data_IF_366876426708
#
_entry.id   IF_366876426708
#
_cell.length_a   1.000
_cell.length_b   1.000
_cell.length_c   1.000
_cell.angle_alpha   90.00
_cell.angle_beta   90.00
_cell.angle_gamma   90.00
#
_symmetry.space_group_name_H-M   'P 1'
#
loop_
_entity.id
_entity.type
_entity.pdbx_description
1 polymer ?
#
# COMPACT_ATOMS: atom_id res chain seq x y z
N UNK A 1 20.06 20.80 -7.68
CA UNK A 1 18.81 22.06 -7.41
C UNK A 1 17.87 22.15 -8.82
N UNK A 2 16.67 20.94 -8.66
CA UNK A 2 16.10 20.64 -9.75
C UNK A 2 15.21 21.17 -9.33
N UNK A 3 14.86 22.70 -9.81
CA UNK A 3 13.68 23.49 -10.10
C UNK A 3 12.58 22.83 -10.92
N UNK A 4 11.74 22.77 -9.54
CA UNK A 4 10.06 22.25 -9.70
C UNK A 4 9.65 22.89 -10.71
N UNK A 5 9.32 22.59 -11.57
CA UNK A 5 8.31 23.70 -12.73
C UNK A 5 7.00 23.59 -12.46
N UNK A 6 6.31 24.76 -12.38
CA UNK A 6 5.65 25.41 -11.80
C UNK A 6 4.47 24.34 -12.49
N UNK A 7 3.80 23.04 -11.65
CA UNK A 7 2.51 22.83 -12.01
C UNK A 7 1.61 23.28 -12.49
N UNK A 8 1.05 22.44 -13.77
CA UNK A 8 0.04 23.33 -14.71
C UNK A 8 -1.52 23.32 -13.58
N UNK A 9 -2.04 24.32 -13.74
CA UNK A 9 -3.34 24.43 -12.57
C UNK A 9 -4.55 22.87 -12.78
N UNK A 10 -4.90 22.97 -11.80
CA UNK A 10 -5.86 21.64 -12.02
C UNK A 10 -7.01 21.84 -12.91
N UNK A 11 -7.44 21.22 -13.58
CA UNK A 11 -8.29 21.44 -15.20
C UNK A 11 -9.79 20.78 -14.18
N UNK A 12 -9.65 20.16 -13.78
CA UNK A 12 -10.62 19.87 -12.95
C UNK A 12 -10.83 19.56 -11.22
N UNK A 13 -11.91 19.55 -10.34
CA UNK A 13 -11.65 19.54 -9.32
C UNK A 13 -11.66 18.56 -8.25
N UNK A 14 -11.94 17.28 -8.98
CA UNK A 14 -11.91 15.62 -8.68
C UNK A 14 -11.14 14.86 -9.71
N UNK A 15 -10.61 14.08 -9.90
CA UNK A 15 -9.72 12.84 -10.23
C UNK A 15 -10.06 10.79 -9.55
N UNK A 16 -11.30 10.61 -10.37
CA UNK A 16 -11.03 9.14 -9.66
C UNK A 16 -10.64 8.49 -10.22
N UNK A 17 -9.40 8.25 -10.03
CA UNK A 17 -8.53 7.01 -9.73
C UNK A 17 -8.82 5.46 -9.39
N UNK A 18 -8.63 4.73 -10.45
CA UNK A 18 -9.13 2.99 -10.64
C UNK A 18 -8.70 2.14 -11.33
N UNK A 19 -7.56 1.07 -10.54
CA UNK A 19 -6.75 0.30 -10.69
C UNK A 19 -7.84 -1.15 -10.87
N UNK A 20 -7.50 -1.79 -12.23
CA UNK A 20 -8.10 -2.22 -12.69
C UNK A 20 -7.50 -3.84 -12.78
N UNK A 21 -7.90 -5.07 -12.25
CA UNK A 21 -7.14 -6.49 -13.00
C UNK A 21 -8.59 -7.07 -13.02
N UNK A 22 -8.60 -7.90 -14.27
CA UNK A 22 -9.84 -8.57 -14.68
C UNK A 22 -11.11 -8.44 -13.79
N UNK A 23 -11.46 -6.93 -14.38
CA UNK A 23 -12.52 -6.40 -13.72
C UNK A 23 -13.57 -6.09 -14.55
N UNK A 24 -13.55 -7.02 -16.01
CA UNK A 24 -14.63 -6.65 -17.12
C UNK A 24 -15.96 -6.55 -16.81
N UNK A 25 -16.47 -7.74 -15.69
CA UNK A 25 -18.16 -7.44 -15.60
C UNK A 25 -18.55 -6.14 -14.52
N UNK A 26 -17.38 -5.76 -13.94
CA UNK A 26 -18.04 -4.44 -13.18
C UNK A 26 -17.72 -3.40 -13.43
N UNK A 27 -16.28 -3.00 -14.07
CA UNK A 27 -16.15 -1.89 -14.74
C UNK A 27 -16.72 -1.23 -15.63
N UNK A 28 -18.15 -1.22 -16.03
CA UNK A 28 -18.68 -0.55 -17.13
C UNK A 28 -19.75 0.06 -16.01
N UNK A 29 -20.56 -0.57 -15.33
CA UNK A 29 -21.63 -0.16 -14.42
C UNK A 29 -20.78 0.84 -13.49
N UNK A 30 -19.26 0.88 -12.65
CA UNK A 30 -19.07 1.65 -11.77
C UNK A 30 -18.74 2.80 -12.56
N UNK A 31 -17.94 3.04 -13.89
CA UNK A 31 -17.77 4.42 -15.01
C UNK A 31 -19.22 5.12 -14.66
N UNK A 32 -20.69 4.51 -15.22
CA UNK A 32 -21.40 5.10 -15.12
C UNK A 32 -22.35 5.58 -14.45
N UNK A 33 -22.32 5.38 -13.08
CA UNK A 33 -22.69 6.13 -11.90
C UNK A 33 -21.41 6.93 -11.47
N UNK A 34 -19.92 6.66 -11.88
CA UNK A 34 -19.28 8.01 -11.76
C UNK A 34 -19.50 9.09 -12.50
N UNK A 35 -19.97 8.80 -14.10
CA UNK A 35 -20.46 9.45 -15.08
C UNK A 35 -21.53 10.44 -14.71
N UNK A 36 -22.50 9.93 -14.14
CA UNK A 36 -23.72 10.61 -13.55
C UNK A 36 -23.62 11.64 -12.10
N UNK A 37 -22.36 11.41 -11.46
CA UNK A 37 -22.24 12.29 -10.23
C UNK A 37 -22.40 13.69 -10.51
N UNK A 38 -22.97 14.20 -9.62
CA UNK A 38 -22.66 16.17 -9.91
C UNK A 38 -21.60 16.45 -8.50
N UNK A 39 -20.27 16.94 -9.51
CA UNK A 39 -19.33 17.37 -8.58
C UNK A 39 -18.69 18.76 -8.70
N UNK A 40 -18.97 19.05 -8.13
CA UNK A 40 -18.67 21.13 -8.53
C UNK A 40 -17.25 21.40 -8.87
N UNK A 41 -17.09 22.54 -10.01
CA UNK A 41 -15.84 22.45 -10.61
C UNK A 41 -15.24 21.00 -11.60
N UNK A 42 -16.27 20.26 -11.48
CA UNK A 42 -15.65 18.98 -13.03
C UNK A 42 -15.01 17.80 -12.53
N UNK A 43 -15.16 16.90 -13.04
CA UNK A 43 -14.59 15.33 -12.70
C UNK A 43 -14.06 14.79 -13.71
N UNK A 44 -12.66 13.83 -13.34
CA UNK A 44 -12.58 13.05 -14.84
C UNK A 44 -12.21 11.58 -13.98
N UNK A 45 -12.16 10.93 -15.24
CA UNK A 45 -11.81 9.19 -14.12
C UNK A 45 -10.51 8.83 -15.41
N UNK A 46 -9.75 8.16 -14.16
CA UNK A 46 -8.24 7.50 -14.86
C UNK A 46 -8.64 6.24 -14.54
N UNK A 47 -8.46 5.27 -15.40
CA UNK A 47 -8.50 3.70 -15.42
C UNK A 47 -7.31 3.15 -15.70
N UNK A 48 -6.71 2.68 -14.70
CA UNK A 48 -5.23 2.51 -15.06
C UNK A 48 -6.04 0.30 -14.85
N UNK A 49 -5.19 0.03 -16.24
CA UNK A 49 -5.29 -1.74 -16.28
C UNK A 49 -3.87 -1.86 -15.93
N UNK A 50 -3.91 -2.64 -14.92
CA UNK A 50 -2.60 -3.51 -14.59
C UNK A 50 -2.46 -4.93 -15.41
N UNK A 51 -2.02 -5.01 -16.65
CA UNK A 51 -1.83 -5.92 -17.42
C UNK A 51 -2.85 -6.98 -17.07
N UNK A 52 -4.71 -6.95 -17.28
CA UNK A 52 -5.72 -7.65 -17.10
C UNK A 52 -5.91 -8.88 -18.21
N UNK A 53 -6.41 -9.95 -18.12
CA UNK A 53 -5.95 -11.42 -19.00
C UNK A 53 -7.59 -11.46 -19.95
N UNK A 54 -8.14 -11.20 -18.75
CA UNK A 54 -9.83 -11.15 -19.69
C UNK A 54 -10.12 -9.94 -20.47
N UNK A 55 -11.33 -9.75 -20.93
CA UNK A 55 -11.86 -8.78 -21.72
C UNK A 55 -11.72 -7.16 -20.75
N UNK A 56 -10.88 -7.15 -20.13
CA UNK A 56 -10.94 -5.74 -19.49
C UNK A 56 -10.79 -4.51 -20.24
N UNK A 57 -9.50 -4.70 -21.35
CA UNK A 57 -9.08 -3.38 -21.69
C UNK A 57 -10.14 -3.44 -22.87
N UNK A 58 -11.06 -4.34 -23.65
CA UNK A 58 -12.12 -4.06 -24.54
C UNK A 58 -13.06 -3.49 -24.27
N UNK A 59 -13.40 -3.58 -22.94
CA UNK A 59 -14.59 -3.05 -22.26
C UNK A 59 -14.07 -1.20 -22.00
N UNK A 60 -13.03 -1.40 -21.18
CA UNK A 60 -12.38 0.05 -21.23
C UNK A 60 -12.10 1.05 -22.55
N UNK A 61 -11.81 0.45 -23.80
CA UNK A 61 -11.69 0.73 -24.86
C UNK A 61 -13.31 1.47 -25.18
N UNK A 62 -14.16 0.79 -25.13
CA UNK A 62 -15.56 1.01 -25.59
C UNK A 62 -16.27 1.95 -24.73
N UNK A 63 -15.53 1.93 -23.46
CA UNK A 63 -16.32 3.25 -22.53
C UNK A 63 -15.69 4.37 -23.01
N UNK A 64 -14.20 4.58 -22.95
CA UNK A 64 -13.84 5.61 -24.02
C UNK A 64 -14.14 6.05 -24.90
N UNK A 65 -14.46 5.64 -25.59
CA UNK A 65 -15.51 5.81 -26.88
C UNK A 65 -16.57 6.77 -26.76
N UNK A 66 -17.27 6.12 -25.44
CA UNK A 66 -18.71 6.81 -25.05
C UNK A 66 -18.63 7.87 -23.92
N UNK A 67 -17.04 8.46 -23.74
CA UNK A 67 -17.05 8.87 -22.39
C UNK A 67 -17.61 9.90 -22.13
N UNK A 68 -18.68 10.31 -21.08
CA UNK A 68 -19.43 11.84 -20.95
C UNK A 68 -18.22 12.96 -20.33
N UNK A 69 -17.75 12.70 -19.91
CA UNK A 69 -16.70 12.91 -18.45
C UNK A 69 -15.21 13.08 -19.70
N UNK A 70 -14.13 13.85 -19.37
CA UNK A 70 -12.80 13.62 -19.14
C UNK A 70 -12.74 11.83 -18.97
N UNK A 71 -12.20 11.10 -19.81
CA UNK A 71 -11.70 9.89 -19.38
C UNK A 71 -9.94 9.60 -20.07
N UNK A 72 -8.91 8.89 -18.59
CA UNK A 72 -7.78 8.31 -19.62
C UNK A 72 -7.94 7.28 -18.99
N UNK A 73 -7.06 6.47 -20.04
CA UNK A 73 -7.37 4.75 -19.97
C UNK A 73 -5.70 4.65 -19.94
N UNK A 74 -5.01 3.61 -19.33
CA UNK A 74 -3.69 3.19 -18.95
C UNK A 74 -3.43 1.93 -19.31
N UNK A 75 -2.75 1.42 -20.48
CA UNK A 75 -2.34 0.00 -20.02
C UNK A 75 -1.18 -0.04 -19.79
N UNK A 76 -1.14 -1.09 -18.94
CA UNK A 76 0.35 -1.65 -17.68
C UNK A 76 0.78 -2.74 -19.15
N UNK A 77 1.73 -2.71 -18.99
CA UNK A 77 2.65 -3.96 -19.96
C UNK A 77 2.58 -5.31 -19.33
N UNK A 78 2.33 -5.70 -18.08
CA UNK A 78 1.94 -6.53 -17.38
C UNK A 78 1.60 -6.32 -16.04
N UNK A 79 1.32 -7.02 -15.39
CA UNK A 79 1.13 -6.94 -13.78
C UNK A 79 2.11 -6.73 -13.03
N UNK A 80 1.45 -5.54 -12.69
CA UNK A 80 2.98 -5.00 -11.85
C UNK A 80 2.22 -4.37 -9.81
N UNK A 81 1.12 -5.17 -9.89
CA UNK A 81 0.57 -4.67 -8.36
C UNK A 81 -0.60 -3.24 -7.96
N UNK A 82 -1.40 -3.27 -7.68
CA UNK A 82 -2.25 -2.40 -7.44
C UNK A 82 -2.51 -0.89 -6.82
N UNK A 83 -0.66 -0.95 -6.01
CA UNK A 83 0.03 -0.02 -5.74
C UNK A 83 0.41 0.52 -6.50
N UNK A 84 0.80 0.11 -7.62
CA UNK A 84 1.76 0.64 -8.54
C UNK A 84 0.58 1.06 -9.75
N UNK A 85 -0.55 -0.05 -9.75
CA UNK A 85 -1.26 1.15 -11.02
C UNK A 85 -1.88 2.15 -10.48
N UNK A 86 -2.47 2.37 -9.09
CA UNK A 86 -2.54 3.40 -7.98
C UNK A 86 -1.41 4.84 -8.64
N UNK A 87 0.03 4.74 -8.30
CA UNK A 87 0.69 6.06 -8.44
C UNK A 87 1.24 5.98 -9.99
N UNK A 88 0.36 5.10 -10.78
CA UNK A 88 0.48 5.43 -12.31
C UNK A 88 -0.86 6.37 -12.39
N UNK A 89 -1.94 6.29 -12.00
CA UNK A 89 -2.98 6.67 -12.09
C UNK A 89 -2.77 8.26 -11.56
N UNK A 90 -2.10 8.32 -10.27
CA UNK A 90 -1.75 9.83 -9.46
C UNK A 90 -1.02 10.26 -10.37
N UNK A 91 0.17 9.58 -11.07
CA UNK A 91 0.91 10.91 -12.03
C UNK A 91 -0.04 11.43 -13.35
N UNK A 92 -0.72 10.72 -13.39
CA UNK A 92 -1.57 11.32 -15.06
C UNK A 92 -2.81 12.09 -14.40
N UNK A 93 -3.34 12.05 -13.44
CA UNK A 93 -4.50 13.08 -12.40
C UNK A 93 -4.46 14.52 -12.90
N UNK A 94 -5.82 15.05 -13.28
CA UNK A 94 -5.40 16.52 -12.94
C UNK A 94 -6.66 17.52 -12.52
N UNK A 95 -6.85 16.53 -11.38
CA UNK A 95 -7.28 16.65 -10.55
C UNK A 95 -6.98 17.64 -9.37
N UNK A 96 -7.47 18.64 -8.80
CA UNK A 96 -7.24 19.12 -7.26
C UNK A 96 -7.16 18.33 -6.44
N UNK A 97 -8.16 17.30 -6.20
CA UNK A 97 -8.30 16.29 -5.36
C UNK A 97 -8.09 14.63 -6.27
N UNK A 98 -7.82 13.74 -5.36
CA UNK A 98 -7.68 12.31 -5.85
C UNK A 98 -8.58 11.33 -5.16
N UNK A 99 -9.24 10.89 -5.77
CA UNK A 99 -9.93 9.55 -4.89
C UNK A 99 -9.61 8.46 -5.67
N UNK A 100 -9.50 7.62 -4.71
CA UNK A 100 -8.86 5.75 -5.20
C UNK A 100 -10.38 5.15 -5.11
N UNK A 101 -10.40 4.71 -6.05
CA UNK A 101 -11.62 3.64 -6.10
C UNK A 101 -11.19 2.38 -6.28
N UNK A 102 -12.02 1.04 -5.80
CA UNK A 102 -11.65 0.03 -6.00
C UNK A 102 -12.68 -0.58 -7.07
N UNK A 103 -12.04 -1.55 -8.32
CA UNK A 103 -13.05 -1.89 -9.19
C UNK A 103 -14.17 -2.68 -8.79
N UNK A 104 -14.46 -3.13 -7.77
CA UNK A 104 -15.22 -4.10 -7.52
C UNK A 104 -16.80 -3.62 -6.93
N UNK A 105 -16.92 -2.18 -6.95
CA UNK A 105 -18.38 -1.70 -7.06
C UNK A 105 -18.06 -1.87 -5.09
N UNK A 106 -17.79 -2.11 -4.34
CA UNK A 106 -17.99 -1.91 -3.05
C UNK A 106 -18.15 -0.62 -2.59
N UNK A 107 -17.24 0.02 -2.65
CA UNK A 107 -17.62 1.42 -2.65
C UNK A 107 -18.16 2.59 -3.25
N UNK A 108 -19.13 2.71 -2.85
CA UNK A 108 -20.07 3.74 -3.93
C UNK A 108 -19.66 4.85 -3.91
N UNK A 109 -19.12 5.30 -5.08
CA UNK A 109 -19.11 6.49 -6.16
C UNK A 109 -19.75 8.22 -5.24
N UNK A 110 -20.88 7.87 -5.10
CA UNK A 110 -21.25 8.87 -3.90
C UNK A 110 -20.89 9.24 -2.48
N UNK A 111 -20.26 8.06 -2.03
CA UNK A 111 -19.34 8.03 -0.97
C UNK A 111 -18.06 8.91 -1.26
N UNK A 112 -17.01 8.65 -2.51
CA UNK A 112 -16.03 9.42 -2.91
C UNK A 112 -16.75 10.55 -3.12
N UNK A 113 -17.69 11.11 -3.54
CA UNK A 113 -17.88 12.78 -3.38
C UNK A 113 -17.45 13.13 -1.93
N UNK A 114 -18.58 12.43 -1.02
CA UNK A 114 -18.35 12.98 0.53
C UNK A 114 -17.40 12.76 0.78
N UNK A 115 -16.56 12.09 0.55
CA UNK A 115 -15.37 11.83 1.27
C UNK A 115 -14.26 13.49 0.59
N UNK A 116 -14.29 13.25 -0.52
CA UNK A 116 -13.93 14.61 -0.99
C UNK A 116 -14.34 15.72 -0.42
N UNK A 117 -15.57 16.13 -0.58
CA UNK A 117 -16.07 17.38 0.63
C UNK A 117 -15.38 16.72 2.06
N UNK A 118 -15.88 16.38 2.69
CA UNK A 118 -15.04 16.18 3.57
C UNK A 118 -13.63 16.75 4.07
N UNK A 119 -12.88 15.98 3.21
CA UNK A 119 -11.27 16.39 3.07
C UNK A 119 -11.64 17.66 3.01
N UNK A 120 -12.27 18.69 1.90
CA UNK A 120 -11.99 20.04 1.95
C UNK A 120 -12.68 20.62 3.24
N UNK A 121 -13.32 20.46 3.79
CA UNK A 121 -13.94 21.08 4.94
C UNK A 121 -12.74 21.02 5.71
N UNK A 122 -12.34 20.15 6.06
CA UNK A 122 -11.63 19.68 7.25
C UNK A 122 -10.33 20.38 6.71
N UNK A 123 -9.98 20.42 5.97
CA UNK A 123 -8.52 20.95 5.07
C UNK A 123 -7.47 19.96 5.27
N UNK A 124 -8.15 18.55 5.15
CA UNK A 124 -7.25 17.32 5.30
C UNK A 124 -6.00 17.58 3.88
N UNK A 125 -4.86 17.14 4.13
CA UNK A 125 -4.49 16.27 2.73
C UNK A 125 -5.01 15.22 2.40
N UNK A 126 -5.20 14.08 3.36
CA UNK A 126 -5.53 12.92 2.99
C UNK A 126 -6.67 12.52 3.83
N UNK A 127 -7.80 11.81 3.34
CA UNK A 127 -9.02 11.51 3.95
C UNK A 127 -9.60 9.76 3.62
N UNK A 128 -9.32 9.40 4.65
CA UNK A 128 -9.75 7.67 4.75
C UNK A 128 -10.94 7.56 5.08
N UNK A 129 -11.90 6.52 4.19
CA UNK A 129 -12.85 6.27 4.13
C UNK A 129 -12.48 5.31 5.41
N UNK A 130 -14.16 4.78 5.80
CA UNK A 130 -13.87 4.12 7.18
C UNK A 130 -14.77 3.54 7.33
N UNK A 131 -14.41 1.64 7.46
CA UNK A 131 -16.00 0.90 7.22
C UNK A 131 -16.26 0.44 8.83
N UNK A 132 -17.63 0.26 9.04
CA UNK A 132 -18.01 -0.34 9.94
C UNK A 132 -18.08 -1.99 10.07
N UNK A 133 -16.93 -2.12 10.97
CA UNK A 133 -17.00 -3.69 10.54
C UNK A 133 -17.72 -4.24 11.66
N UNK A 134 -18.88 -5.05 11.20
CA UNK A 134 -19.45 -5.77 12.14
C UNK A 134 -18.33 -7.00 12.46
N UNK A 135 -18.42 -6.87 14.00
CA UNK A 135 -17.43 -8.25 14.30
C UNK A 135 -17.48 -9.62 13.97
N UNK A 136 -16.92 -10.34 13.63
CA UNK A 136 -16.93 -11.87 13.43
C UNK A 136 -15.86 -12.26 13.83
N UNK A 137 -15.93 -13.22 14.66
CA UNK A 137 -14.84 -14.41 15.51
C UNK A 137 -14.01 -13.65 16.31
N UNK A 138 -13.60 -14.24 17.48
CA UNK A 138 -12.84 -13.35 18.75
C UNK A 138 -11.09 -14.00 17.88
N UNK A 139 -10.63 -14.95 17.34
CA UNK A 139 -9.85 -15.69 16.97
C UNK A 139 -9.39 -14.33 15.67
N UNK A 140 -10.01 -14.15 14.94
CA UNK A 140 -9.59 -13.29 14.02
C UNK A 140 -9.22 -12.06 14.41
N UNK A 141 -10.11 -11.37 15.61
CA UNK A 141 -9.34 -10.16 16.21
C UNK A 141 -8.23 -10.16 16.99
N UNK A 142 -7.89 -11.61 17.44
CA UNK A 142 -6.33 -11.15 17.91
C UNK A 142 -5.36 -11.09 16.92
N UNK A 143 -5.57 -12.03 15.54
CA UNK A 143 -4.23 -11.85 14.42
C UNK A 143 -4.58 -10.25 14.10
N UNK A 144 -5.67 -9.66 14.15
CA UNK A 144 -5.89 -8.05 13.58
C UNK A 144 -5.29 -7.04 14.48
N UNK A 145 -5.34 -7.17 16.06
CA UNK A 145 -4.98 -6.50 16.90
C UNK A 145 -3.21 -6.48 16.58
N UNK A 146 -2.73 -7.21 16.58
CA UNK A 146 -1.04 -7.68 16.72
C UNK A 146 -1.12 -7.47 15.47
N UNK A 147 -1.56 -7.48 14.24
CA UNK A 147 -1.07 -6.72 13.67
C UNK A 147 -1.32 -5.11 13.07
N UNK A 148 -2.05 -4.66 13.55
CA UNK A 148 -2.55 -3.40 13.96
C UNK A 148 -1.32 -2.92 14.78
N UNK A 149 -1.47 -3.17 16.11
CA UNK A 149 -0.50 -2.93 16.99
C UNK A 149 1.13 -2.94 16.50
N UNK A 150 1.75 -3.81 15.34
CA UNK A 150 2.94 -3.99 15.00
C UNK A 150 3.14 -2.61 13.77
N UNK A 151 1.80 -2.47 12.75
CA UNK A 151 1.56 -1.57 11.52
C UNK A 151 1.54 0.30 13.08
N UNK A 152 1.00 0.14 13.95
CA UNK A 152 0.84 1.33 14.32
C UNK A 152 2.70 1.89 15.11
N UNK A 153 3.00 0.81 15.45
CA UNK A 153 4.59 0.87 15.99
C UNK A 153 5.65 0.72 14.87
N UNK A 154 5.58 0.03 13.73
CA UNK A 154 6.23 0.21 12.78
C UNK A 154 6.47 1.82 11.90
N UNK A 155 5.03 1.97 11.65
CA UNK A 155 4.53 3.32 10.88
C UNK A 155 4.38 5.01 11.36
N UNK A 156 5.06 4.47 12.60
CA UNK A 156 4.54 6.00 13.49
C UNK A 156 3.26 6.50 13.44
N UNK A 157 1.94 5.54 13.26
CA UNK A 157 0.99 6.28 12.39
C UNK A 157 0.09 6.15 14.27
N UNK A 158 -1.03 7.50 13.76
CA UNK A 158 -1.64 7.50 15.23
C UNK A 158 -2.49 6.74 15.09
N UNK A 159 -2.42 6.76 16.71
CA UNK A 159 -3.37 5.33 17.67
C UNK A 159 -4.79 5.25 16.80
N UNK A 160 -5.66 4.57 16.64
CA UNK A 160 -6.94 4.54 16.09
C UNK A 160 -7.26 4.63 14.75
N UNK A 161 -6.40 4.84 13.83
CA UNK A 161 -6.76 5.54 12.62
C UNK A 161 -6.34 4.00 11.49
N UNK A 162 -7.98 4.58 10.86
CA UNK A 162 -7.95 2.94 10.04
C UNK A 162 -7.60 3.30 8.54
N UNK A 163 -6.43 2.58 8.33
CA UNK A 163 -5.68 2.77 6.84
C UNK A 163 -6.57 1.97 5.62
N UNK A 164 -7.25 2.17 4.91
CA UNK A 164 -8.33 1.85 3.46
C UNK A 164 -8.06 1.68 2.28
N UNK A 165 -7.78 1.49 1.12
CA UNK A 165 -7.44 1.96 -0.50
C UNK A 165 -8.47 3.15 -0.47
N UNK A 166 -9.79 2.57 0.03
CA UNK A 166 -10.84 4.02 -0.35
C UNK A 166 -10.37 4.72 0.15
N UNK A 167 -9.75 6.23 -0.34
CA UNK A 167 -8.66 7.98 0.23
C UNK A 167 -8.74 8.60 -1.17
N UNK A 168 -9.39 9.88 -0.21
CA UNK A 168 -9.10 10.96 -0.41
C UNK A 168 -7.64 11.84 -0.71
N UNK A 169 -6.97 12.28 -1.77
CA UNK A 169 -5.63 12.68 -1.39
C UNK A 169 -5.43 14.11 -2.09
N UNK A 170 -5.15 15.19 -1.56
CA UNK A 170 -5.02 16.21 -2.24
C UNK A 170 -3.84 15.81 -3.92
N UNK A 171 -3.41 16.60 -4.55
CA UNK A 171 -2.91 16.95 -5.71
C UNK A 171 -1.33 17.02 -5.25
N UNK A 172 -0.90 17.88 -4.27
CA UNK A 172 0.17 17.91 -3.79
C UNK A 172 0.68 16.79 -3.14
N UNK A 173 0.39 15.64 -2.42
CA UNK A 173 0.14 14.69 -1.92
C UNK A 173 0.33 13.66 -2.94
N UNK A 174 -0.21 13.52 -3.75
CA UNK A 174 -0.33 12.66 -4.82
C UNK A 174 0.83 12.74 -5.58
N UNK A 175 1.20 14.14 -6.08
CA UNK A 175 2.71 14.42 -6.70
C UNK A 175 4.27 13.64 -5.96
N UNK A 176 3.90 14.33 -4.38
CA UNK A 176 5.15 13.44 -3.79
C UNK A 176 5.22 12.38 -3.69
N UNK A 177 4.25 11.27 -3.41
CA UNK A 177 4.10 10.35 -3.43
C UNK A 177 4.13 9.40 -4.74
N UNK A 178 3.99 10.09 -5.31
CA UNK A 178 4.21 9.39 -7.31
C UNK A 178 5.43 9.92 -7.50
N UNK A 179 6.32 10.73 -6.89
CA UNK A 179 7.94 10.72 -6.70
C UNK A 179 8.71 9.86 -6.88
N UNK A 180 8.17 9.18 -6.12
CA UNK A 180 8.77 7.40 -5.13
C UNK A 180 8.79 6.67 -6.51
N UNK A 181 10.60 6.36 -6.64
CA UNK A 181 10.86 5.26 -7.54
C UNK A 181 11.48 3.97 -7.04
N UNK A 182 11.00 4.22 -5.76
CA UNK A 182 11.20 2.61 -4.97
C UNK A 182 10.13 1.08 -5.65
N UNK A 183 10.83 0.09 -5.70
CA UNK A 183 10.46 -0.82 -6.50
C UNK A 183 9.40 -1.67 -6.17
N UNK A 184 8.99 -0.99 -4.54
CA UNK A 184 7.67 -1.75 -3.73
C UNK A 184 7.22 -0.76 -2.99
N UNK A 185 6.07 0.31 -3.82
CA UNK A 185 5.38 1.45 -3.11
C UNK A 185 4.52 0.73 -2.06
N UNK A 186 4.61 1.38 -0.78
CA UNK A 186 3.60 0.95 0.17
C UNK A 186 2.56 2.55 0.50
N UNK A 187 1.74 2.59 -0.41
CA UNK A 187 1.10 4.11 -0.75
C UNK A 187 0.48 4.27 0.92
N UNK A 188 0.29 3.79 1.66
CA UNK A 188 -0.12 4.13 3.18
C UNK A 188 1.48 4.35 3.72
N UNK A 189 1.81 3.84 3.92
CA UNK A 189 3.26 4.45 4.36
C UNK A 189 4.42 5.44 3.47
N UNK A 190 3.91 5.67 2.49
CA UNK A 190 4.44 7.09 1.74
C UNK A 190 3.50 8.27 1.97
N UNK A 191 2.15 7.85 2.44
CA UNK A 191 1.13 8.91 2.68
C UNK A 191 1.60 9.44 4.24
N UNK A 192 1.93 8.59 4.82
CA UNK A 192 2.07 9.38 6.22
C UNK A 192 3.21 9.98 6.25
N UNK A 193 4.50 9.60 5.48
CA UNK A 193 5.98 10.34 5.62
C UNK A 193 5.42 11.78 4.92
N UNK A 194 4.95 12.00 3.98
CA UNK A 194 4.38 13.34 3.34
C UNK A 194 3.59 14.18 3.99
N UNK A 195 2.53 13.94 5.11
CA UNK A 195 1.48 14.77 5.74
C UNK A 195 1.50 13.83 7.28
N UNK A 196 0.92 15.09 7.57
CA UNK A 196 0.15 14.69 9.46
C UNK A 196 -1.57 15.89 8.83
N UNK A 197 -2.03 16.00 7.92
CA UNK A 197 -2.92 16.48 7.81
C UNK A 197 -3.95 15.21 7.25
N UNK A 198 -4.32 14.30 8.02
CA UNK A 198 -4.94 13.02 7.94
C UNK A 198 -5.85 12.68 9.06
N UNK A 199 -7.00 12.57 8.14
CA UNK A 199 -8.90 12.45 8.72
C UNK A 199 -9.30 10.83 7.88
N UNK A 200 -10.15 10.69 8.51
CA UNK A 200 -10.91 9.60 8.28
C UNK A 200 -12.89 10.21 8.50
N UNK A 201 -13.06 9.30 7.55
CA UNK A 201 -14.92 9.57 7.56
C UNK A 201 -15.55 7.72 7.59
N UNK A 202 -16.20 7.99 8.50
CA UNK A 202 -17.48 6.52 7.89
C UNK A 202 -18.18 6.55 6.65
N UNK A 203 -17.95 5.74 5.71
CA UNK A 203 -18.54 5.23 4.52
C UNK A 203 -19.00 4.02 4.69
N UNK A 204 -20.22 4.00 4.02
CA UNK A 204 -21.12 2.92 3.53
C UNK A 204 -20.16 1.95 2.73
N UNK A 205 -20.24 0.97 2.56
CA UNK A 205 -19.61 -0.42 2.23
C UNK A 205 -20.86 -1.11 1.79
N UNK A 206 -21.15 -1.63 0.34
CA UNK A 206 -21.82 -2.55 -0.14
C UNK A 206 -21.20 -3.72 -0.14
N UNK A 207 -21.96 -4.92 0.24
CA UNK A 207 -21.65 -6.66 0.24
C UNK A 207 -21.09 -6.47 -1.34
N UNK A 208 -19.73 -7.34 -1.34
CA UNK A 208 -19.51 -7.79 -2.73
C UNK A 208 -20.31 -8.62 -3.09
N UNK A 209 -20.28 -8.46 -5.00
CA UNK A 209 -21.58 -8.80 -5.58
C UNK A 209 -20.71 -9.91 -6.18
N UNK A 210 -19.38 -10.30 -6.46
CA UNK A 210 -18.92 -11.54 -6.93
C UNK A 210 -17.51 -11.94 -6.32
N UNK A 211 -17.19 -12.73 -6.22
CA UNK A 211 -15.85 -13.16 -5.92
C UNK A 211 -15.67 -13.79 -4.50
N UNK A 212 -14.60 -15.20 -4.04
CA UNK A 212 -14.19 -15.60 -2.53
C UNK A 212 -13.06 -14.65 -2.68
N UNK A 213 -13.13 -14.55 -1.20
CA UNK A 213 -11.71 -13.91 -0.62
C UNK A 213 -10.46 -14.91 -0.68
N UNK A 214 -9.65 -14.85 -1.73
CA UNK A 214 -8.19 -15.25 -2.14
C UNK A 214 -7.25 -15.50 -1.08
N UNK A 215 -7.34 -14.74 0.32
CA UNK A 215 -6.64 -14.27 1.14
C UNK A 215 -5.93 -16.17 1.77
N UNK A 216 -5.09 -16.50 1.45
CA UNK A 216 -4.58 -17.63 2.34
C UNK A 216 -3.32 -17.00 3.59
N UNK A 217 -3.36 -17.67 4.11
CA UNK A 217 -2.11 -17.58 5.56
C UNK A 217 -0.63 -16.99 4.85
N UNK A 218 -0.59 -18.32 4.05
CA UNK A 218 1.13 -17.87 3.37
C UNK A 218 1.11 -16.85 2.34
N UNK A 219 -0.03 -16.10 1.75
CA UNK A 219 -0.53 -14.75 1.23
C UNK A 219 -0.32 -13.52 2.10
N UNK A 220 -0.86 -13.78 3.05
CA UNK A 220 -0.91 -13.17 4.30
C UNK A 220 0.25 -13.03 5.06
N UNK A 221 1.24 -13.76 5.63
CA UNK A 221 2.46 -14.01 6.42
C UNK A 221 3.21 -13.05 5.14
N UNK A 222 3.33 -13.38 4.11
CA UNK A 222 4.02 -12.87 2.79
C UNK A 222 3.99 -11.49 2.89
N UNK A 223 2.67 -10.75 2.98
CA UNK A 223 2.57 -9.54 2.80
C UNK A 223 3.04 -9.18 3.94
N UNK A 224 2.87 -9.37 5.09
CA UNK A 224 3.36 -8.91 6.57
C UNK A 224 4.34 -8.56 6.74
N UNK A 225 5.23 -9.87 6.04
CA UNK A 225 6.37 -9.71 6.11
C UNK A 225 7.77 -8.72 4.90
N UNK A 226 6.76 -8.14 4.03
CA UNK A 226 6.86 -7.40 3.15
C UNK A 226 7.13 -6.02 3.30
N UNK A 227 5.67 -6.22 4.03
CA UNK A 227 5.54 -4.59 4.96
C UNK A 227 6.44 -4.56 5.88
N UNK A 228 6.63 -5.34 6.73
CA UNK A 228 7.70 -5.24 8.23
C UNK A 228 9.03 -4.94 7.72
N UNK A 229 9.59 -5.47 6.58
CA UNK A 229 11.20 -5.21 6.05
C UNK A 229 11.07 -4.26 5.35
N UNK A 230 10.06 -3.58 4.60
CA UNK A 230 10.29 -2.59 3.60
C UNK A 230 9.93 -1.05 4.25
N UNK A 231 9.60 -1.20 6.02
CA UNK A 231 9.18 0.30 6.22
C UNK A 231 9.85 0.12 7.67
N UNK A 232 10.56 -0.68 7.98
CA UNK A 232 11.18 -0.83 9.20
C UNK A 232 12.21 -1.08 9.65
N UNK A 233 13.65 -0.34 9.96
CA UNK A 233 14.60 -1.14 10.15
C UNK A 233 15.00 -1.76 11.56
N UNK A 234 13.17 -2.04 12.27
CA UNK A 234 13.74 -2.65 13.36
C UNK A 234 14.06 -4.15 13.23
N UNK A 235 13.77 -5.18 12.52
CA UNK A 235 13.63 -6.56 12.54
C UNK A 235 15.39 -6.44 12.63
N UNK A 236 16.25 -5.46 11.78
CA UNK A 236 17.70 -5.51 11.99
C UNK A 236 18.37 -4.56 13.28
N UNK A 237 17.24 -4.19 14.00
CA UNK A 237 17.59 -3.94 15.48
C UNK A 237 17.45 -4.58 16.07
N UNK A 238 16.41 -5.41 16.47
CA UNK A 238 15.90 -6.80 17.30
C UNK A 238 16.87 -7.43 17.08
N UNK A 239 17.53 -7.72 15.67
CA UNK A 239 18.78 -8.93 15.70
C UNK A 239 19.96 -8.72 16.32
N UNK A 240 20.37 -7.40 16.22
CA UNK A 240 21.29 -6.50 17.15
C UNK A 240 21.62 -6.76 18.47
N UNK A 241 20.12 -6.46 18.78
CA UNK A 241 19.97 -6.04 20.43
C UNK A 241 20.13 -7.77 20.87
N UNK A 242 19.48 -8.80 20.40
CA UNK A 242 19.07 -10.13 20.98
C UNK A 242 21.02 -10.40 20.54
N UNK A 243 21.45 -10.35 19.49
CA UNK A 243 22.83 -10.59 19.51
C UNK A 243 24.31 -9.94 20.50
N UNK A 244 23.66 -8.88 20.94
CA UNK A 244 23.89 -8.46 22.51
C UNK A 244 23.82 -9.11 23.70
N UNK A 245 22.54 -9.45 23.60
CA UNK A 245 22.02 -10.23 24.88
C UNK A 245 22.61 -11.33 25.14
N UNK A 246 23.15 -12.04 23.52
CA UNK A 246 23.65 -13.22 23.26
C UNK A 246 25.31 -13.37 23.84
N UNK A 247 25.63 -12.25 23.26
CA UNK A 247 26.96 -12.36 23.59
C UNK A 247 27.49 -11.89 25.11
N UNK A 248 26.34 -10.96 25.64
CA UNK A 248 26.36 -11.09 27.04
C UNK A 248 26.24 -12.36 27.99
N UNK A 249 25.21 -13.04 28.02
CA UNK A 249 25.42 -13.70 28.41
C UNK A 249 26.54 -14.99 27.91
N UNK A 250 27.76 -14.90 26.54
CA UNK A 250 28.20 -15.84 26.82
C UNK A 250 29.56 -15.77 27.18
N UNK A 251 29.63 -14.11 27.36
CA UNK A 251 30.99 -13.66 28.31
C UNK A 251 30.99 -13.65 29.69
N UNK A 252 29.44 -14.03 30.13
CA UNK A 252 29.19 -14.21 31.65
C UNK A 252 29.60 -15.72 31.85
N UNK A 253 28.68 -16.42 31.01
CA UNK A 253 28.61 -17.94 30.94
C UNK A 253 30.26 -17.90 31.06
N UNK A 254 31.46 -17.84 30.18
CA UNK A 254 33.11 -17.93 30.23
C UNK A 254 33.20 -17.72 31.74
N UNK A 255 33.03 -16.62 32.07
CA UNK A 255 33.28 -16.10 33.56
C UNK A 255 33.24 -16.95 34.65
N UNK A 256 32.14 -17.61 34.57
CA UNK A 256 31.57 -18.51 35.58
C UNK A 256 31.96 -19.93 35.12
N UNK A 257 32.49 -20.44 34.40
CA UNK A 257 33.51 -21.56 33.73
C UNK A 257 34.84 -21.59 34.25
N UNK A 258 35.44 -19.93 34.20
CA UNK A 258 36.64 -19.96 34.52
C UNK A 258 36.78 -20.34 35.69
N UNK A 259 36.05 -19.29 36.66
CA UNK A 259 36.11 -19.53 38.11
C UNK A 259 35.89 -20.70 38.54
N UNK A 260 34.94 -21.65 37.89
CA UNK A 260 35.16 -23.10 38.35
C UNK A 260 36.54 -24.20 38.09
N UNK A 261 36.80 -23.97 36.64
CA UNK A 261 38.18 -24.16 36.67
C UNK A 261 39.23 -23.76 37.39
N UNK A 262 39.25 -22.62 37.66
CA UNK A 262 40.60 -22.00 38.73
C UNK A 262 40.42 -22.20 40.40
N UNK A 263 38.88 -22.93 40.43
CA UNK A 263 38.94 -23.52 42.01
C UNK A 263 38.84 -25.35 41.90
N UNK A 264 39.16 -26.23 40.27
CA UNK A 264 38.83 -27.09 40.42
C UNK A 264 37.62 -28.01 40.83
N UNK A 265 36.94 -27.14 40.51
CA UNK A 265 35.28 -27.71 40.42
C UNK A 265 34.46 -27.86 39.34
N UNK A 266 35.35 -27.41 38.43
CA UNK A 266 34.51 -27.05 37.45
C UNK A 266 33.65 -28.44 36.32
N UNK A 267 32.77 -28.67 35.80
CA UNK A 267 32.09 -29.51 35.40
C UNK A 267 32.83 -30.33 34.16
N UNK A 268 32.74 -31.44 34.08
CA UNK A 268 32.91 -31.99 32.74
C UNK A 268 32.34 -32.02 31.69
N UNK A 269 32.84 -30.49 30.77
CA UNK A 269 31.76 -30.47 29.71
C UNK A 269 31.69 -31.61 28.60
N UNK A 270 30.50 -32.44 28.31
CA UNK A 270 30.44 -33.08 26.99
C UNK A 270 30.68 -32.47 26.15
N UNK A 271 31.40 -33.22 24.96
CA UNK A 271 31.26 -32.78 23.22
C UNK A 271 30.26 -32.23 23.16
N UNK A 272 28.90 -33.22 23.11
CA UNK A 272 27.46 -32.66 23.10
C UNK A 272 26.87 -31.85 23.34
N UNK A 273 27.45 -31.12 24.63
CA UNK A 273 26.77 -29.84 25.36
C UNK A 273 27.46 -29.03 24.23
N UNK A 274 28.62 -28.67 23.78
CA UNK A 274 29.26 -28.08 23.19
C UNK A 274 28.93 -27.97 21.44
N UNK A 275 28.56 -29.49 21.02
CA UNK A 275 27.65 -29.06 19.99
C UNK A 275 26.20 -28.30 19.78
N UNK A 276 25.91 -28.99 20.61
CA UNK A 276 24.59 -28.40 20.56
C UNK A 276 24.45 -26.48 20.75
N UNK A 277 25.10 -26.07 21.88
CA UNK A 277 25.66 -24.46 21.91
C UNK A 277 25.99 -24.34 20.45
N UNK A 278 27.11 -24.72 19.98
CA UNK A 278 27.41 -23.85 18.28
C UNK A 278 26.12 -24.41 17.60
N UNK A 279 25.53 -25.61 17.26
CA UNK A 279 24.40 -25.65 16.32
C UNK A 279 23.04 -24.37 16.83
N UNK A 280 23.29 -24.15 18.02
CA UNK A 280 21.85 -23.05 18.20
C UNK A 280 22.82 -21.58 17.89
N UNK A 281 24.12 -21.35 18.05
CA UNK A 281 24.42 -20.10 17.75
C UNK A 281 24.85 -20.16 16.08
N UNK A 282 25.29 -20.99 15.55
CA UNK A 282 25.20 -20.87 14.13
C UNK A 282 23.83 -20.62 13.64
N UNK A 283 22.77 -21.41 13.97
CA UNK A 283 21.63 -20.97 13.54
C UNK A 283 20.95 -19.85 13.93
N UNK A 284 21.02 -19.37 15.02
CA UNK A 284 20.60 -17.60 14.85
C UNK A 284 21.66 -16.81 14.18
N UNK A 285 22.75 -16.99 13.45
CA UNK A 285 23.58 -16.26 12.94
C UNK A 285 23.50 -16.72 11.62
N UNK A 286 23.10 -17.49 11.07
CA UNK A 286 22.44 -18.13 9.60
C UNK A 286 20.93 -16.99 9.81
N UNK A 287 20.48 -16.84 10.36
CA UNK A 287 18.36 -15.85 10.59
C UNK A 287 18.90 -14.44 10.57
N UNK A 288 19.79 -14.43 10.80
CA UNK A 288 20.71 -12.62 10.87
C UNK A 288 21.54 -12.18 9.84
N UNK A 289 22.01 -13.39 9.41
CA UNK A 289 22.74 -12.93 8.17
C UNK A 289 21.41 -13.49 6.61
N UNK A 290 20.53 -13.93 6.75
CA UNK A 290 19.47 -14.04 6.13
C UNK A 290 18.61 -12.59 6.00
N UNK A 291 18.46 -12.34 7.06
CA UNK A 291 17.77 -10.92 7.17
C UNK A 291 18.53 -9.50 6.37
N UNK A 292 19.99 -9.54 6.57
CA UNK A 292 20.71 -8.74 6.02
C UNK A 292 20.33 -8.59 4.66
N UNK A 293 20.79 -10.47 4.29
CA UNK A 293 20.68 -10.26 2.85
C UNK A 293 19.61 -10.06 2.29
N UNK A 294 17.96 -10.41 2.61
CA UNK A 294 16.95 -9.57 2.66
C UNK A 294 16.89 -8.41 1.60
N UNK A 295 17.48 -7.53 3.21
CA UNK A 295 17.94 -5.81 2.73
C UNK A 295 18.83 -5.47 1.85
N UNK A 296 19.98 -6.44 1.97
CA UNK A 296 20.56 -6.17 0.80
C UNK A 296 20.36 -6.30 -0.32
N UNK A 297 19.65 -7.40 -0.72
CA UNK A 297 18.39 -8.00 -1.87
C UNK A 297 17.79 -6.60 -2.46
N UNK A 298 17.08 -5.62 -1.37
CA UNK A 298 15.82 -4.97 -1.67
C UNK A 298 16.91 -3.37 -2.16
N UNK A 299 17.72 -3.31 -1.92
CA UNK A 299 18.81 -2.15 -1.92
C UNK A 299 19.71 -2.27 -3.46
N UNK A 300 19.91 -3.57 -3.85
CA UNK A 300 20.08 -3.56 -4.79
C UNK A 300 19.33 -3.68 -5.92
N UNK A 301 17.96 -4.10 -5.38
CA UNK A 301 16.44 -3.74 -6.05
C UNK A 301 16.36 -2.33 -6.53
N UNK A 302 16.69 -1.47 -5.63
CA UNK A 302 16.39 -0.08 -5.37
C UNK A 302 17.36 0.56 -6.57
N UNK A 303 18.94 0.27 -6.36
CA UNK A 303 19.60 0.69 -6.86
C UNK A 303 19.72 0.44 -8.54
N UNK A 304 19.34 -0.52 -8.84
CA UNK A 304 19.18 -0.96 -10.51
C UNK A 304 17.85 -0.28 -10.94
N UNK A 305 17.42 0.64 -10.20
CA UNK A 305 16.31 1.24 -10.86
C UNK A 305 15.44 0.47 -11.68
N UNK A 306 14.62 -0.74 -11.16
CA UNK A 306 13.72 -1.56 -11.91
C UNK A 306 12.38 -0.68 -11.57
N UNK A 307 11.70 -0.10 -13.09
CA UNK A 307 10.78 0.31 -13.36
C UNK A 307 9.35 -0.05 -12.12
N UNK A 308 8.77 0.96 -11.57
CA UNK A 308 7.68 0.33 -11.08
C UNK A 308 6.56 -0.66 -11.67
N UNK A 309 6.59 0.82 -12.80
CA UNK A 309 5.86 -0.15 -13.60
C UNK A 309 6.15 0.84 -14.88
N UNK A 310 5.27 -0.43 -16.15
CA UNK A 310 5.90 0.14 -18.18
C UNK A 310 4.25 0.34 -18.49
N UNK A 311 4.20 2.00 -19.00
CA UNK A 311 2.89 1.92 -19.64
C UNK A 311 2.96 1.62 -20.86
N UNK A 312 2.19 0.65 -21.50
CA UNK A 312 2.20 0.07 -22.99
C UNK A 312 1.84 0.94 -23.75
N UNK A 313 0.41 1.59 -23.32
CA UNK A 313 -0.66 2.66 -24.13
C UNK A 313 -0.82 3.18 -23.36
N UNK A 314 -1.92 4.85 -24.01
CA UNK A 314 -2.53 5.39 -22.95
C UNK A 314 -3.83 5.90 -24.32
N UNK A 315 -4.77 6.24 -23.79
CA UNK A 315 -5.54 6.81 -24.40
C UNK A 315 -6.41 7.50 -23.34
N UNK A 316 -7.04 8.67 -24.46
CA UNK A 316 -7.38 9.92 -23.77
C UNK A 316 -8.55 10.45 -24.70
N UNK A 317 -9.85 11.02 -23.54
CA UNK A 317 -10.61 11.26 -24.12
C UNK A 317 -10.86 12.61 -23.47
N UNK A 318 -10.67 14.22 -23.98
CA UNK A 318 -10.61 15.50 -23.59
C UNK A 318 -12.22 15.76 -23.83
N UNK A 319 -13.28 15.10 -24.13
CA UNK A 319 -14.50 15.78 -24.06
C UNK A 319 -15.06 16.59 -22.84
N UNK A 320 -15.40 17.84 -22.99
CA UNK A 320 -16.09 18.42 -22.11
C UNK A 320 -17.33 18.23 -21.80
N UNK A 321 -17.78 18.55 -20.41
CA UNK A 321 -19.31 17.63 -19.88
C UNK A 321 -20.13 18.60 -21.33
N UNK A 322 -21.30 17.37 -21.49
CA UNK A 322 -22.20 18.13 -22.64
C UNK A 322 -23.07 18.70 -21.56
N UNK A 323 -23.38 20.02 -22.06
CA UNK A 323 -24.37 20.98 -21.44
C UNK A 323 -25.56 20.89 -22.15
N UNK A 324 -25.81 20.09 -22.40
CA UNK A 324 -27.04 19.33 -22.59
C UNK A 324 -27.48 18.12 -22.18
N UNK A 325 -29.09 18.74 -21.30
CA UNK A 325 -29.94 17.96 -20.33
C UNK A 325 -30.08 16.36 -21.11
N UNK A 326 -29.73 15.18 -20.62
CA UNK A 326 -30.82 14.32 -21.31
C UNK A 326 -32.15 14.37 -21.71
N UNK A 327 -31.97 14.34 -23.24
CA UNK A 327 -33.79 14.03 -23.60
C UNK A 327 -34.85 12.61 -23.44
#
# INVERSE_FOLDING_TARGET
>A
MNLIEPTPAPSVALSFVIPLYNSADTIADLVRTIESLDVPGGHEIVLVNDGSRDTTREVCRGLLAQARVPMLVIEHARNFGEHNAVLTGWRHARGAHIVNLDDDGQNPPEEAVRLWRHAQERGLDVAFGHYLVKQHAAWRNWGSRMTTWMTDWALDKPKGFYLSSFRCVTAFVAREVAGNTGPFPYLDGLLLQVTQRIGSLEVKHRERQAGASGYTFRRLVRLWMSAFVNFSVMPLRLATVLGLFLAAAGFLALGVVSYWWWRGTGPAFGWGSLMAAFLVFSGVQLVILGLVGEYLGRMFITINQRPQAVIRERFRSDRPPSSEPPR
#
